data_IF_493858258656
#
_entry.id   IF_493858258656
#
_cell.length_a   1.000
_cell.length_b   1.000
_cell.length_c   1.000
_cell.angle_alpha   90.00
_cell.angle_beta   90.00
_cell.angle_gamma   90.00
#
_symmetry.space_group_name_H-M   'P 1'
#
loop_
_entity.id
_entity.type
_entity.pdbx_description
1 polymer ?
#
# COMPACT_ATOMS: atom_id res chain seq x y z
N UNK A 1 17.36 0.97 -4.43
CA UNK A 1 16.38 1.64 -3.95
C UNK A 1 15.02 0.80 -3.41
N UNK A 2 15.32 1.65 -2.03
CA UNK A 2 14.21 0.79 -1.05
C UNK A 2 13.23 1.93 -0.94
N UNK A 3 12.11 1.98 -1.24
CA UNK A 3 10.99 2.72 -1.08
C UNK A 3 9.38 2.66 -0.35
N UNK A 4 8.74 3.24 0.62
CA UNK A 4 7.44 2.93 1.64
C UNK A 4 6.90 4.19 1.15
N UNK A 5 5.68 3.72 0.44
CA UNK A 5 4.78 4.83 0.04
C UNK A 5 4.07 4.52 0.77
N UNK A 6 3.23 5.68 1.57
CA UNK A 6 1.83 5.70 2.32
C UNK A 6 0.99 6.48 2.12
N UNK A 7 -0.49 5.44 2.37
CA UNK A 7 -1.92 6.32 1.96
C UNK A 7 -2.77 6.14 3.36
N UNK A 8 -3.21 6.96 3.89
CA UNK A 8 -3.92 7.09 4.98
C UNK A 8 -5.41 7.83 4.89
N UNK A 9 -5.56 7.93 3.50
CA UNK A 9 -7.00 8.43 2.96
C UNK A 9 -7.59 8.33 1.74
N UNK A 10 -8.59 7.66 1.65
CA UNK A 10 -9.48 7.59 0.85
C UNK A 10 -9.26 8.81 -0.56
N UNK A 11 -9.36 9.87 -0.31
CA UNK A 11 -9.37 10.74 -1.69
C UNK A 11 -8.00 10.85 -2.25
N UNK A 12 -7.11 10.33 -1.53
CA UNK A 12 -5.55 10.21 -2.06
C UNK A 12 -5.34 9.33 -3.12
N UNK A 13 -5.89 8.24 -3.20
CA UNK A 13 -5.95 7.13 -4.04
C UNK A 13 -5.73 7.57 -5.46
N UNK A 14 -6.30 8.71 -6.38
CA UNK A 14 -5.95 8.72 -7.68
C UNK A 14 -4.22 9.20 -7.74
N UNK A 15 -3.81 10.01 -6.91
CA UNK A 15 -2.47 11.23 -6.20
C UNK A 15 -1.48 9.57 -6.36
N UNK A 16 -1.59 8.66 -5.42
CA UNK A 16 -0.88 7.97 -4.91
C UNK A 16 -0.83 6.69 -5.64
N UNK A 17 -1.47 6.22 -6.39
CA UNK A 17 -1.53 5.13 -7.92
C UNK A 17 -0.43 5.82 -9.05
N UNK A 18 -0.94 7.11 -8.81
CA UNK A 18 0.07 7.81 -10.22
C UNK A 18 1.23 7.77 -9.71
N UNK A 19 1.87 8.11 -8.36
CA UNK A 19 2.95 8.20 -8.15
C UNK A 19 3.45 6.86 -7.95
N UNK A 20 2.59 5.47 -7.35
CA UNK A 20 3.48 4.42 -7.97
C UNK A 20 3.94 4.02 -9.24
N UNK A 21 3.32 4.79 -9.97
CA UNK A 21 3.83 4.13 -11.58
C UNK A 21 4.30 5.18 -11.69
N UNK A 22 5.03 6.22 -11.57
CA UNK A 22 6.47 7.12 -11.30
C UNK A 22 7.53 6.35 -10.95
N UNK A 23 7.07 5.69 -9.77
CA UNK A 23 8.57 5.15 -8.96
C UNK A 23 8.65 3.91 -9.58
N UNK A 24 7.55 3.32 -9.90
CA UNK A 24 7.82 1.67 -10.97
C UNK A 24 8.69 1.93 -12.28
N UNK A 25 8.42 2.79 -12.77
CA UNK A 25 9.06 3.61 -13.77
C UNK A 25 10.88 3.74 -13.86
N UNK A 26 10.99 4.41 -12.78
CA UNK A 26 12.07 5.41 -12.42
C UNK A 26 12.77 4.23 -11.77
N UNK A 27 12.39 3.31 -10.99
CA UNK A 27 13.13 1.72 -10.13
C UNK A 27 12.36 0.51 -10.29
N UNK A 28 12.84 -0.01 -11.49
CA UNK A 28 12.12 -1.54 -11.86
C UNK A 28 12.68 -2.46 -10.75
N UNK A 29 11.80 -3.51 -10.63
CA UNK A 29 12.33 -4.75 -10.48
C UNK A 29 13.09 -5.26 -10.61
N UNK A 30 14.81 -6.34 -10.53
CA UNK A 30 14.24 -6.66 -9.13
C UNK A 30 15.14 -6.01 -8.37
N UNK A 31 16.28 -4.98 -9.01
CA UNK A 31 16.93 -4.32 -8.05
C UNK A 31 16.36 -2.87 -7.29
N UNK A 32 15.12 -3.01 -7.10
CA UNK A 32 14.71 -2.08 -6.31
C UNK A 32 13.24 -2.69 -5.58
N UNK A 33 13.22 -2.35 -4.39
CA UNK A 33 11.77 -2.53 -3.84
C UNK A 33 10.83 -1.67 -3.40
N UNK A 34 9.44 -1.25 -3.73
CA UNK A 34 8.67 -0.47 -3.40
C UNK A 34 7.30 -1.04 -2.61
N UNK A 35 7.28 -0.81 -1.59
CA UNK A 35 5.72 -1.18 -0.65
C UNK A 35 4.97 -0.08 -0.86
N UNK A 36 3.52 -0.10 -0.44
CA UNK A 36 2.67 0.19 -0.57
C UNK A 36 2.11 0.22 1.16
N UNK A 37 2.09 0.94 1.79
CA UNK A 37 1.45 0.30 3.20
C UNK A 37 0.02 1.68 3.00
N UNK A 38 -1.02 1.02 3.35
CA UNK A 38 -2.62 1.10 3.73
C UNK A 38 -2.70 1.42 5.01
N UNK A 39 -3.27 2.13 5.60
CA UNK A 39 -3.51 2.44 6.90
C UNK A 39 -4.72 3.24 6.93
N UNK A 40 -5.82 3.44 8.00
CA UNK A 40 -6.57 4.42 8.27
C UNK A 40 -7.55 4.26 7.35
N UNK A 41 -8.56 5.46 6.89
CA UNK A 41 -9.62 5.14 5.64
C UNK A 41 -9.54 4.18 4.81
N UNK A 42 -7.90 4.93 4.23
CA UNK A 42 -7.49 4.11 2.88
C UNK A 42 -7.61 3.20 2.48
N UNK A 43 -7.56 1.81 4.04
CA UNK A 43 -7.86 0.36 4.15
C UNK A 43 -9.35 -0.07 3.26
N UNK A 44 -10.62 1.09 2.68
CA UNK A 44 -11.52 0.91 2.32
C UNK A 44 -11.40 0.40 0.88
N UNK A 45 -10.20 1.18 0.37
CA UNK A 45 -9.90 0.88 -1.13
C UNK A 45 -9.37 -0.47 -1.73
N UNK A 46 -9.01 -0.77 -0.37
CA UNK A 46 -8.21 -2.30 -1.01
C UNK A 46 -9.03 -3.14 -0.72
N UNK A 47 -10.66 -3.30 -0.15
CA UNK A 47 -11.76 -4.04 -0.29
C UNK A 47 -11.95 -4.52 -2.10
N UNK A 48 -12.04 -5.63 -1.92
CA UNK A 48 -12.20 -6.10 -3.47
C UNK A 48 -13.40 -5.69 -4.32
N UNK A 49 -14.53 -5.61 -3.69
CA UNK A 49 -15.90 -4.74 -3.65
C UNK A 49 -15.84 -3.26 -4.25
N UNK A 50 -14.16 -2.57 -3.42
CA UNK A 50 -14.50 -0.77 -3.63
C UNK A 50 -14.43 -0.30 -5.22
N UNK A 51 -15.00 0.53 -5.45
CA UNK A 51 -15.00 1.14 -6.90
C UNK A 51 -13.34 1.56 -6.99
N UNK A 52 -12.26 1.47 -6.13
CA UNK A 52 -10.77 1.85 -6.43
C UNK A 52 -10.03 0.34 -7.08
N UNK A 53 -10.66 -0.99 -6.41
CA UNK A 53 -9.84 -2.03 -6.14
C UNK A 53 -9.57 -2.71 -7.61
N UNK A 54 -10.04 -2.37 -8.93
CA UNK A 54 -9.09 -2.47 -10.58
C UNK A 54 -8.28 -1.57 -10.50
N UNK A 55 -8.28 -0.43 -10.39
CA UNK A 55 -7.64 0.53 -10.32
C UNK A 55 -5.83 0.02 -9.48
N UNK A 56 -6.40 0.06 -8.38
CA UNK A 56 -5.15 -0.52 -7.34
C UNK A 56 -4.18 -1.79 -8.15
N UNK A 57 -5.47 -2.79 -8.46
CA UNK A 57 -4.94 -4.29 -8.86
C UNK A 57 -4.26 -3.80 -10.01
N UNK A 58 -4.48 -2.78 -10.95
CA UNK A 58 -4.07 -2.96 -12.41
C UNK A 58 -2.79 -2.30 -11.53
N UNK A 59 -2.42 -1.20 -11.01
CA UNK A 59 -1.03 -0.70 -9.82
C UNK A 59 0.06 -0.99 -9.60
N UNK A 60 -0.29 -2.53 -8.61
CA UNK A 60 0.08 -2.63 -8.25
C UNK A 60 0.74 -4.13 -8.87
N UNK A 61 1.66 -4.03 -9.98
CA UNK A 61 2.32 -4.89 -10.69
C UNK A 61 3.35 -5.98 -9.78
N UNK A 62 3.66 -7.34 -10.45
CA UNK A 62 4.58 -7.66 -9.57
C UNK A 62 5.48 -7.16 -8.80
N UNK A 63 6.14 -5.92 -8.55
CA UNK A 63 6.97 -5.28 -8.88
C UNK A 63 6.42 -4.87 -7.29
N UNK A 64 5.55 -4.14 -6.78
CA UNK A 64 4.91 -3.72 -5.55
C UNK A 64 4.30 -4.23 -4.41
N UNK A 65 4.76 -4.25 -3.36
CA UNK A 65 4.13 -4.89 -2.34
C UNK A 65 2.70 -4.19 -1.60
N UNK A 66 1.73 -4.97 -1.72
CA UNK A 66 0.70 -4.66 -1.03
C UNK A 66 0.58 -4.32 0.72
N UNK A 67 1.12 -3.57 1.42
CA UNK A 67 0.63 -3.57 2.73
C UNK A 67 -0.43 -3.26 3.65
N UNK A 68 -1.31 -3.95 4.14
CA UNK A 68 -2.38 -3.11 4.91
C UNK A 68 -2.05 -3.77 6.22
N UNK A 69 -2.74 -2.71 6.97
CA UNK A 69 -2.83 -2.62 8.19
C UNK A 69 -3.88 -3.15 9.06
N UNK A 70 -3.86 -4.28 9.91
CA UNK A 70 -4.30 -4.97 10.35
C UNK A 70 -5.57 -4.20 11.59
N UNK A 71 -4.81 -3.44 12.65
CA UNK A 71 -5.40 -2.29 13.38
C UNK A 71 -6.96 -1.90 12.59
N UNK A 72 -6.35 -1.34 11.43
CA UNK A 72 -6.79 -0.15 10.55
C UNK A 72 -8.05 -1.16 9.94
N UNK A 73 -8.15 -1.97 9.57
CA UNK A 73 -9.05 -3.05 9.33
C UNK A 73 -10.21 -3.80 10.72
N UNK A 74 -9.63 -3.70 11.48
CA UNK A 74 -10.42 -4.14 12.91
C UNK A 74 -11.25 -3.08 13.36
N UNK A 75 -10.92 -1.80 13.15
CA UNK A 75 -11.65 -0.73 13.58
C UNK A 75 -12.61 -0.24 12.97
N UNK A 76 -12.39 -0.86 11.44
CA UNK A 76 -13.66 -1.10 10.55
C UNK A 76 -14.08 -2.00 10.40
N UNK A 77 -14.12 -2.81 10.81
CA UNK A 77 -14.51 -4.58 10.52
C UNK A 77 -14.64 -4.89 9.25
N UNK A 78 -13.91 -5.18 9.04
CA UNK A 78 -13.66 -5.44 7.57
C UNK A 78 -12.36 -6.67 7.78
N UNK A 79 -12.73 -7.96 7.06
CA UNK A 79 -12.22 -9.31 7.28
C UNK A 79 -10.79 -9.24 5.98
N UNK A 80 -10.33 -10.00 6.31
CA UNK A 80 -9.02 -9.83 5.21
C UNK A 80 -9.51 -10.82 3.80
N UNK A 81 -10.55 -11.26 4.33
CA UNK A 81 -11.02 -12.21 2.89
C UNK A 81 -11.95 -11.44 1.73
N UNK A 82 -11.94 -10.04 2.51
CA UNK A 82 -12.80 -9.09 1.65
C UNK A 82 -11.85 -8.44 0.87
N UNK A 83 -10.63 -8.29 1.11
CA UNK A 83 -8.99 -7.60 0.50
C UNK A 83 -8.79 -8.62 -0.92
N UNK A 84 -7.94 -7.52 -1.59
CA UNK A 84 -6.97 -7.93 -2.77
C UNK A 84 -6.64 -8.85 -2.68
N UNK A 85 -6.61 -9.67 -3.49
CA UNK A 85 -5.79 -11.49 -3.10
C UNK A 85 -4.34 -11.01 -3.07
N UNK A 86 -3.67 -10.09 -3.30
CA UNK A 86 -2.40 -10.16 -2.94
C UNK A 86 -1.85 -8.76 -1.77
N UNK A 87 -3.27 -9.07 -0.96
CA UNK A 87 -2.86 -8.57 0.39
C UNK A 87 -2.32 -8.45 0.81
N UNK A 88 -0.48 -7.50 1.27
CA UNK A 88 0.05 -8.88 2.88
C UNK A 88 -0.55 -7.81 4.00
N UNK A 89 -0.90 -8.41 5.04
CA UNK A 89 -1.09 -8.06 6.02
C UNK A 89 -0.12 -7.86 7.37
N UNK A 90 -0.30 -6.56 7.74
CA UNK A 90 1.07 -6.28 8.88
C UNK A 90 0.14 -5.59 10.23
N UNK A 91 0.63 -6.07 10.92
CA UNK A 91 -0.20 -6.14 12.40
C UNK A 91 -0.13 -4.24 12.84
N UNK A 92 0.44 -3.65 12.35
CA UNK A 92 0.72 -2.29 12.81
C UNK A 92 1.41 -1.92 11.89
N UNK A 93 0.29 -0.86 10.70
CA UNK A 93 0.95 0.38 9.65
C UNK A 93 1.85 1.04 10.22
N UNK A 94 1.85 1.80 11.52
CA UNK A 94 3.13 2.82 11.72
C UNK A 94 4.16 2.37 12.34
N UNK A 95 3.97 1.08 12.80
CA UNK A 95 5.07 0.10 13.47
C UNK A 95 5.90 -0.57 12.12
N UNK A 96 4.98 -0.76 10.82
CA UNK A 96 5.41 -1.42 9.39
C UNK A 96 6.58 -0.13 8.71
N UNK A 97 6.12 1.27 9.30
CA UNK A 97 6.47 2.21 8.70
C UNK A 97 7.77 2.57 9.30
N UNK A 98 8.10 2.54 10.47
CA UNK A 98 8.86 2.67 11.25
C UNK A 98 9.88 1.74 11.48
N UNK A 99 9.97 0.24 11.15
CA UNK A 99 10.67 -0.79 10.81
C UNK A 99 11.23 -0.79 9.66
N UNK A 100 10.55 -0.34 8.23
CA UNK A 100 10.99 -0.61 7.13
C UNK A 100 12.11 0.93 6.67
N UNK A 101 12.00 2.09 7.37
CA UNK A 101 12.68 2.70 7.63
C UNK A 101 14.25 2.53 8.25
N UNK A 102 14.11 1.68 9.09
CA UNK A 102 15.10 1.65 10.14
C UNK A 102 16.04 0.76 8.87
N UNK A 103 15.27 -0.09 7.73
CA UNK A 103 15.84 -1.25 6.75
C UNK A 103 16.39 -0.25 5.73
N UNK A 104 16.24 0.87 5.89
CA UNK A 104 16.79 1.69 4.45
C UNK A 104 15.78 2.18 3.53
N UNK A 105 14.43 2.07 3.85
CA UNK A 105 13.56 2.34 2.99
C UNK A 105 13.70 4.11 3.20
N UNK A 106 13.11 4.61 1.94
CA UNK A 106 12.95 6.05 2.25
C UNK A 106 11.45 6.20 2.21
N UNK A 107 10.90 7.14 2.98
CA UNK A 107 9.52 7.38 2.89
C UNK A 107 8.64 8.46 2.55
N UNK A 108 7.56 7.68 1.66
CA UNK A 108 6.88 8.98 0.90
C UNK A 108 5.77 9.01 0.78
N UNK A 109 4.75 10.65 1.47
CA UNK A 109 3.94 10.57 1.85
C UNK A 109 3.20 11.35 1.04
N UNK A 110 2.67 10.99 -0.44
CA UNK A 110 2.08 12.03 -1.24
C UNK A 110 0.66 12.53 -0.88
#
# INVERSE_FOLDING_TARGET
MKIIVHIDEMAKWPMVLNNLNHLAQAYPAPSNQIELLVNGDAVMGVKANSKEAEKIHHALTSQIMLAVCQNSLTQRKITTEDLLNNSTIVASGVVELVEKQALGYHYLRP
#
